data_IF_504113683564
#
_entry.id   IF_504113683564
#
_cell.length_a   1.000
_cell.length_b   1.000
_cell.length_c   1.000
_cell.angle_alpha   90.00
_cell.angle_beta   90.00
_cell.angle_gamma   90.00
#
_symmetry.space_group_name_H-M   'P 1'
#
loop_
_entity.id
_entity.type
_entity.pdbx_description
1 polymer ?
#
# COMPACT_ATOMS: atom_id res chain seq x y z
N UNK A 1 -17.65 1.29 14.14
CA UNK A 1 -17.33 0.65 15.79
C UNK A 1 -16.44 1.93 16.41
N UNK A 2 -15.92 1.84 17.58
CA UNK A 2 -15.06 3.19 18.28
C UNK A 2 -13.66 1.84 18.65
N UNK A 3 -13.09 2.75 17.97
CA UNK A 3 -11.42 2.02 18.55
C UNK A 3 -10.79 1.33 17.69
N UNK A 4 -9.88 -0.16 17.48
CA UNK A 4 -9.21 -0.64 16.33
C UNK A 4 -9.79 -1.74 16.07
N UNK A 5 -10.30 -2.17 15.22
CA UNK A 5 -10.79 -3.75 14.84
C UNK A 5 -9.15 -4.30 14.16
N UNK A 6 -9.02 -5.66 14.77
CA UNK A 6 -7.63 -6.07 14.55
C UNK A 6 -7.79 -7.54 14.57
N UNK A 7 -7.91 -8.92 13.34
CA UNK A 7 -7.53 -9.88 13.02
C UNK A 7 -6.62 -10.28 12.52
N UNK A 8 -5.82 -11.21 13.63
CA UNK A 8 -4.72 -11.70 13.20
C UNK A 8 -4.37 -12.70 13.72
N UNK A 9 -3.68 -13.75 12.74
CA UNK A 9 -2.99 -15.26 13.00
C UNK A 9 -4.75 -16.11 12.62
N UNK A 10 -5.34 -15.50 12.36
CA UNK A 10 -7.04 -16.82 12.53
C UNK A 10 -7.06 -17.75 11.12
N UNK A 11 -7.98 -18.48 11.11
CA UNK A 11 -8.42 -19.74 10.46
C UNK A 11 -9.08 -19.29 9.08
N UNK A 12 -9.69 -17.57 9.37
CA UNK A 12 -10.97 -17.27 8.04
C UNK A 12 -10.20 -17.56 7.04
N UNK A 13 -11.54 -17.53 5.88
CA UNK A 13 -11.30 -17.47 4.26
C UNK A 13 -11.90 -16.36 3.83
N UNK A 14 -12.56 -15.78 4.05
CA UNK A 14 -13.11 -14.21 4.47
C UNK A 14 -14.06 -13.83 5.46
N UNK A 15 -13.93 -12.13 5.40
CA UNK A 15 -14.44 -11.46 6.99
C UNK A 15 -16.24 -11.04 6.84
N UNK A 16 -16.95 -11.94 5.94
CA UNK A 16 -18.40 -11.77 5.22
C UNK A 16 -19.23 -11.55 6.63
N UNK A 17 -18.84 -12.24 7.96
CA UNK A 17 -19.34 -12.21 9.40
C UNK A 17 -19.22 -10.72 9.75
N UNK A 18 -18.57 -9.93 8.95
CA UNK A 18 -18.02 -8.46 9.05
C UNK A 18 -19.03 -7.47 7.98
N UNK A 19 -20.26 -8.21 7.00
CA UNK A 19 -20.92 -7.48 6.20
C UNK A 19 -21.72 -6.07 6.65
N UNK A 20 -22.04 -6.33 7.79
CA UNK A 20 -22.56 -4.42 8.50
C UNK A 20 -21.39 -3.74 8.77
N UNK A 21 -20.83 -4.15 8.76
CA UNK A 21 -19.04 -3.31 9.66
C UNK A 21 -18.92 -2.24 8.40
N UNK A 22 -19.10 -0.93 8.54
CA UNK A 22 -18.78 -0.13 7.25
C UNK A 22 -18.30 1.23 7.93
N UNK A 23 -18.03 0.95 9.32
CA UNK A 23 -16.89 2.63 9.52
C UNK A 23 -16.29 1.81 11.28
N UNK A 24 -14.85 2.14 10.96
CA UNK A 24 -14.36 2.52 12.13
C UNK A 24 -13.84 3.55 12.51
N UNK A 25 -14.74 4.29 13.88
CA UNK A 25 -14.15 5.55 14.49
C UNK A 25 -13.38 5.58 15.37
N UNK A 26 -12.04 6.30 14.69
CA UNK A 26 -10.57 6.23 15.53
C UNK A 26 -10.71 7.23 17.17
N UNK A 27 -10.06 6.18 18.05
CA UNK A 27 -10.41 7.24 19.88
C UNK A 27 -9.03 8.24 19.38
N UNK A 28 -7.91 7.51 18.53
CA UNK A 28 -6.27 7.92 19.15
C UNK A 28 -6.00 9.45 17.83
N UNK A 29 -5.28 10.28 18.72
CA UNK A 29 -5.13 10.99 18.46
C UNK A 29 -4.36 10.65 16.53
N UNK A 30 -4.68 11.49 15.86
CA UNK A 30 -3.86 11.46 14.31
C UNK A 30 -2.72 11.37 14.23
N UNK A 31 -1.39 9.99 14.69
CA UNK A 31 -0.57 10.03 14.79
C UNK A 31 0.00 8.56 15.31
N UNK A 32 -0.61 8.04 15.95
CA UNK A 32 -0.26 6.84 16.62
C UNK A 32 -1.09 5.53 16.40
N UNK A 33 -0.84 4.31 15.78
CA UNK A 33 -0.94 3.06 15.51
C UNK A 33 -1.78 3.09 14.21
N UNK A 34 -2.70 1.88 14.50
CA UNK A 34 -3.25 1.74 13.40
C UNK A 34 -5.35 1.78 13.64
N UNK A 35 -6.08 2.08 12.79
CA UNK A 35 -7.31 1.47 13.42
C UNK A 35 -7.74 0.44 12.73
N UNK A 36 -7.73 -0.19 11.86
CA UNK A 36 -7.59 -1.63 11.16
C UNK A 36 -6.27 -2.20 10.46
N UNK A 37 -5.98 -3.53 11.59
CA UNK A 37 -5.19 -4.35 11.26
C UNK A 37 -6.04 -5.80 10.85
N UNK A 38 -5.30 -6.19 9.88
CA UNK A 38 -5.72 -7.48 9.12
C UNK A 38 -4.06 -7.94 9.06
N UNK A 39 -3.44 -8.90 10.01
CA UNK A 39 -2.04 -9.41 9.85
C UNK A 39 -2.22 -11.14 9.88
N UNK A 40 -1.37 -11.77 8.95
CA UNK A 40 -0.59 -13.14 9.11
C UNK A 40 -1.94 -14.36 8.92
N UNK A 41 -3.25 -13.81 8.26
CA UNK A 41 -3.96 -14.60 7.96
C UNK A 41 -4.22 -15.59 6.75
N UNK A 42 -3.24 -16.87 7.11
CA UNK A 42 -2.51 -17.73 5.98
C UNK A 42 -3.90 -17.97 4.97
N UNK A 43 -5.16 -18.03 5.31
CA UNK A 43 -6.28 -18.63 4.81
C UNK A 43 -7.13 -17.45 4.00
N UNK A 44 -6.99 -16.41 4.16
CA UNK A 44 -7.93 -15.68 3.97
C UNK A 44 -8.04 -15.39 2.85
N UNK A 45 -8.47 -14.99 2.16
CA UNK A 45 -8.63 -14.98 0.02
C UNK A 45 -9.68 -13.90 -0.22
N UNK A 46 -10.72 -13.39 0.61
CA UNK A 46 -11.01 -12.24 0.85
C UNK A 46 -11.97 -11.41 1.36
N UNK A 47 -12.07 -10.14 1.88
CA UNK A 47 -12.66 -9.12 2.48
C UNK A 47 -14.39 -9.84 2.64
N UNK A 48 -14.78 -9.95 1.43
CA UNK A 48 -15.98 -10.41 0.98
C UNK A 48 -17.45 -9.70 1.35
N UNK A 49 -16.93 -8.16 1.12
CA UNK A 49 -17.96 -7.41 1.53
C UNK A 49 -18.01 -6.95 2.45
N UNK A 50 -17.58 -7.25 4.09
CA UNK A 50 -17.21 -7.61 5.10
C UNK A 50 -16.01 -6.58 5.87
N UNK A 51 -15.87 -6.11 6.53
CA UNK A 51 -14.53 -4.81 6.30
C UNK A 51 -13.99 -4.08 5.17
N UNK A 52 -15.25 -4.14 4.48
CA UNK A 52 -14.53 -2.90 3.37
C UNK A 52 -15.23 -1.46 3.93
N UNK A 53 -14.29 -0.86 4.17
CA UNK A 53 -15.09 0.08 5.14
C UNK A 53 -14.97 1.62 4.41
N UNK A 54 -16.27 2.05 4.49
CA UNK A 54 -16.73 3.30 3.22
C UNK A 54 -16.68 4.57 3.58
N UNK A 55 -15.85 4.96 4.54
CA UNK A 55 -14.84 6.42 4.75
C UNK A 55 -13.47 6.17 5.62
N UNK A 56 -12.89 6.90 5.21
CA UNK A 56 -11.26 7.48 5.35
C UNK A 56 -10.98 6.69 6.59
N UNK A 57 -10.71 5.78 6.69
CA UNK A 57 -10.10 4.90 7.76
C UNK A 57 -8.30 5.44 7.95
N UNK A 58 -7.73 6.29 8.91
CA UNK A 58 -6.89 7.15 8.92
C UNK A 58 -5.74 6.19 8.59
N UNK A 59 -5.54 5.13 9.22
CA UNK A 59 -4.62 4.51 9.60
C UNK A 59 -4.57 2.59 9.26
N UNK A 60 -4.25 1.98 8.31
CA UNK A 60 -4.37 0.86 8.04
C UNK A 60 -3.00 -0.23 7.83
N UNK A 61 -3.50 -1.26 8.72
CA UNK A 61 -2.46 -2.16 8.18
C UNK A 61 -2.56 -3.72 7.67
N UNK A 62 -2.74 -3.75 6.66
CA UNK A 62 -2.76 -5.31 5.92
C UNK A 62 -2.01 -5.76 5.46
N UNK A 63 -1.40 -7.03 6.27
CA UNK A 63 -0.07 -7.63 5.90
C UNK A 63 -0.07 -9.16 6.40
N UNK A 64 1.03 -9.52 5.20
CA UNK A 64 0.76 -11.21 5.25
C UNK A 64 -0.20 -12.11 4.99
N UNK A 65 -0.65 -11.74 4.22
CA UNK A 65 -2.28 -12.36 4.27
C UNK A 65 -2.20 -13.09 2.50
N UNK A 66 -1.60 -13.97 2.27
CA UNK A 66 -0.16 -14.32 1.29
C UNK A 66 -1.75 -14.73 0.19
N UNK A 67 -2.88 -14.81 0.33
CA UNK A 67 -3.80 -15.34 -0.64
C UNK A 67 -4.67 -13.95 -0.49
N UNK A 68 -4.86 -13.30 0.19
CA UNK A 68 -5.85 -11.53 0.15
C UNK A 68 -5.85 -11.19 -0.77
N UNK A 69 -6.78 -11.38 -2.05
CA UNK A 69 -6.93 -10.13 -2.42
C UNK A 69 -8.10 -9.04 -1.37
N UNK A 70 -7.86 -8.01 -1.09
CA UNK A 70 -7.90 -7.11 -0.05
C UNK A 70 -9.17 -5.99 -1.38
N UNK A 71 -9.56 -6.36 -2.77
CA UNK A 71 -10.11 -5.03 -3.45
C UNK A 71 -9.28 -4.35 -3.40
N UNK A 72 -8.20 -3.95 -4.30
CA UNK A 72 -7.27 -2.40 -4.13
C UNK A 72 -8.11 -1.84 -5.10
N UNK A 73 -9.10 -1.72 -5.79
CA UNK A 73 -10.09 -0.79 -6.19
C UNK A 73 -10.67 0.12 -4.77
N UNK A 74 -11.22 -0.32 -4.21
CA UNK A 74 -12.26 0.00 -2.94
C UNK A 74 -11.17 0.44 -1.87
N UNK A 75 -9.76 -0.31 -1.86
CA UNK A 75 -8.79 0.01 -0.69
C UNK A 75 -7.96 1.76 -0.96
N UNK A 76 -7.93 1.97 -2.83
CA UNK A 76 -7.21 3.54 -3.35
C UNK A 76 -8.30 4.14 -3.19
N UNK A 77 -10.01 3.21 -3.24
CA UNK A 77 -10.82 4.73 -2.95
C UNK A 77 -11.43 5.59 -1.67
N UNK A 78 -10.87 4.25 -0.85
CA UNK A 78 -11.65 4.78 0.13
C UNK A 78 -10.61 4.60 1.66
N UNK A 79 -9.29 4.10 1.58
CA UNK A 79 -8.69 4.05 2.65
C UNK A 79 -7.67 5.38 2.06
N UNK A 80 -6.79 5.80 3.48
CA UNK A 80 -6.24 7.22 3.52
C UNK A 80 -5.08 6.79 3.00
N UNK A 81 -3.84 7.79 2.96
CA UNK A 81 -2.57 7.71 2.51
C UNK A 81 -1.70 7.29 3.80
N UNK A 82 -2.00 7.20 4.65
CA UNK A 82 -1.18 6.29 5.87
C UNK A 82 -2.03 4.71 5.63
N UNK A 83 -0.91 4.37 5.72
CA UNK A 83 -1.16 2.43 5.10
C UNK A 83 0.00 1.51 5.47
N UNK A 84 -0.19 0.14 5.26
CA UNK A 84 0.94 -0.61 5.46
C UNK A 84 -0.16 -1.99 4.70
N UNK A 85 0.08 -1.79 3.41
CA UNK A 85 0.10 -3.50 2.99
C UNK A 85 0.64 -3.72 2.06
N UNK A 86 1.05 -4.81 2.32
CA UNK A 86 2.26 -5.76 1.84
C UNK A 86 2.42 -7.42 1.89
N UNK A 87 2.93 -8.14 1.48
CA UNK A 87 3.08 -9.71 1.59
C UNK A 87 1.32 -10.44 1.54
N UNK A 88 0.67 -9.60 0.51
CA UNK A 88 -0.88 -10.08 0.25
C UNK A 88 -0.90 -10.92 -0.80
N UNK A 89 -1.57 -11.22 -1.71
CA UNK A 89 -1.84 -11.25 -2.93
C UNK A 89 -2.03 -10.06 -3.77
N UNK A 90 -2.21 -9.32 -3.71
CA UNK A 90 -2.04 -7.85 -4.16
C UNK A 90 -2.23 -7.25 -3.14
N UNK A 91 -1.28 -5.85 -2.99
CA UNK A 91 -0.75 -5.04 -2.04
C UNK A 91 -1.37 -3.32 -2.85
N UNK A 92 -2.10 -3.49 -3.11
CA UNK A 92 -2.76 -2.14 -3.99
C UNK A 92 -1.45 -1.27 -4.18
N UNK A 93 -0.46 -0.86 -4.82
CA UNK A 93 0.12 -0.11 -4.87
C UNK A 93 1.75 -0.70 -4.21
N UNK A 94 2.73 0.67 -4.05
CA UNK A 94 4.28 0.41 -3.56
C UNK A 94 4.32 1.24 -2.74
N UNK A 95 4.37 0.77 -1.31
CA UNK A 95 4.78 1.84 -0.08
C UNK A 95 6.05 2.06 -0.12
N UNK A 96 6.54 2.74 -0.05
CA UNK A 96 8.23 3.74 0.43
C UNK A 96 8.70 3.92 1.40
N UNK A 97 8.90 3.27 2.32
CA UNK A 97 9.75 3.14 4.05
C UNK A 97 10.54 3.93 4.06
N UNK A 98 11.75 4.11 2.79
CA UNK A 98 12.84 4.74 2.69
C UNK A 98 13.16 5.50 1.32
N UNK A 99 14.27 6.10 0.88
CA UNK A 99 14.72 6.37 -0.26
C UNK A 99 14.47 5.72 -0.95
N UNK A 100 14.98 5.55 -2.49
CA UNK A 100 14.61 4.94 -3.25
C UNK A 100 16.58 4.85 -3.76
N UNK A 101 17.27 3.74 -3.86
CA UNK A 101 18.59 4.02 -4.05
C UNK A 101 18.54 2.49 -5.27
N UNK A 102 20.02 2.45 -5.96
CA UNK A 102 20.14 1.77 -6.16
C UNK A 102 20.09 0.03 -5.87
N UNK A 103 20.24 0.08 -4.51
CA UNK A 103 20.19 -1.35 -3.42
C UNK A 103 18.25 -1.35 -3.05
N UNK A 104 17.45 -0.28 -2.68
CA UNK A 104 16.29 -0.23 -1.69
C UNK A 104 15.52 -0.40 -2.74
N UNK A 105 15.78 -0.19 -4.25
CA UNK A 105 14.64 -0.24 -5.29
C UNK A 105 14.46 -1.59 -5.02
N UNK A 106 15.42 -2.32 -5.02
CA UNK A 106 14.85 -4.13 -5.07
C UNK A 106 13.73 -4.49 -4.29
N UNK A 107 13.49 -4.14 -3.01
CA UNK A 107 12.41 -4.34 -1.94
C UNK A 107 10.96 -4.18 -2.71
N UNK A 108 11.22 -2.98 -4.06
CA UNK A 108 9.91 -2.41 -4.72
C UNK A 108 9.45 -3.48 -5.42
N UNK A 109 8.21 -4.04 -5.68
CA UNK A 109 7.57 -4.75 -6.48
C UNK A 109 7.95 -4.11 -8.18
N UNK A 110 7.85 -4.63 -9.09
CA UNK A 110 7.69 -4.72 -10.24
C UNK A 110 6.13 -4.47 -10.75
N UNK A 111 6.37 -3.50 -11.74
CA UNK A 111 4.82 -2.83 -12.23
C UNK A 111 3.78 -2.03 -11.00
N UNK A 112 3.93 -1.20 -10.47
CA UNK A 112 3.23 -0.52 -8.99
C UNK A 112 2.34 0.15 -9.92
N UNK A 113 0.93 0.32 -9.72
CA UNK A 113 -0.24 1.11 -10.19
C UNK A 113 -0.05 2.50 -9.52
N UNK A 114 0.62 2.72 -8.54
CA UNK A 114 0.57 3.29 -7.43
C UNK A 114 1.44 3.49 -6.84
N UNK A 115 1.73 4.65 -6.31
CA UNK A 115 2.94 4.80 -5.08
C UNK A 115 2.84 5.52 -4.00
N UNK A 116 2.91 5.07 -2.72
CA UNK A 116 2.73 5.71 -1.20
C UNK A 116 4.20 5.77 -0.42
N UNK A 117 3.98 7.19 -0.54
CA UNK A 117 5.12 7.76 0.51
C UNK A 117 6.21 8.73 -0.03
N UNK A 118 7.37 8.85 0.46
CA UNK A 118 8.10 10.20 -0.22
C UNK A 118 9.07 9.21 -1.23
N UNK A 119 8.69 9.64 -2.22
CA UNK A 119 9.47 9.03 -3.99
C UNK A 119 10.44 9.88 -4.21
N UNK A 120 11.78 9.78 -2.88
CA UNK A 120 12.63 10.41 -3.16
C UNK A 120 14.27 9.84 -4.09
N UNK A 121 14.76 10.44 -5.51
CA UNK A 121 15.89 10.32 -5.82
C UNK A 121 16.65 10.96 -6.16
N UNK A 122 17.95 10.57 -5.28
CA UNK A 122 19.14 11.48 -4.85
C UNK A 122 20.15 11.02 -5.53
N UNK A 123 20.86 11.83 -6.75
CA UNK A 123 22.17 11.12 -6.89
C UNK A 123 23.31 11.52 -5.60
N UNK A 124 24.94 10.66 -6.72
CA UNK A 124 25.08 9.73 -7.11
C UNK A 124 24.39 8.03 -6.86
N UNK A 125 23.09 7.76 -6.43
CA UNK A 125 23.19 6.33 -5.89
C UNK A 125 21.88 5.87 -6.20
N UNK A 126 21.37 6.79 -7.55
CA UNK A 126 20.05 7.08 -7.92
C UNK A 126 19.88 5.22 -8.68
N UNK A 127 18.56 4.77 -8.94
CA UNK A 127 18.31 3.70 -9.66
C UNK A 127 18.53 4.16 -11.30
N UNK A 128 18.80 2.78 -12.08
CA UNK A 128 18.58 3.47 -13.51
C UNK A 128 17.39 3.52 -14.27
N UNK A 129 17.40 4.91 -14.73
CA UNK A 129 15.64 4.90 -15.48
C UNK A 129 14.91 3.85 -16.14
N UNK A 130 15.82 2.04 -16.66
CA UNK A 130 15.13 1.29 -16.86
C UNK A 130 14.65 0.76 -15.58
N UNK A 131 15.53 0.66 -14.65
CA UNK A 131 14.60 0.12 -13.14
C UNK A 131 13.48 1.10 -13.02
N UNK A 132 13.12 2.05 -12.74
CA UNK A 132 12.54 3.33 -12.83
C UNK A 132 11.48 2.73 -13.37
N UNK A 133 11.41 2.70 -14.97
CA UNK A 133 10.77 2.02 -15.69
C UNK A 133 9.70 1.07 -15.26
N UNK A 134 10.84 -0.52 -14.80
CA UNK A 134 9.94 -1.64 -14.85
C UNK A 134 9.07 -1.23 -13.57
N UNK A 135 9.95 -0.41 -12.76
CA UNK A 135 8.97 -0.05 -11.11
C UNK A 135 7.81 0.41 -11.32
N UNK A 136 7.83 1.41 -11.91
CA UNK A 136 7.13 2.78 -11.63
C UNK A 136 6.56 2.95 -12.57
N UNK A 137 6.71 1.98 -13.97
CA UNK A 137 6.04 2.89 -15.79
C UNK A 137 5.19 2.60 -15.57
N UNK A 138 4.18 2.32 -15.14
CA UNK A 138 2.73 1.92 -14.82
C UNK A 138 1.92 2.74 -13.67
N UNK A 139 2.78 3.58 -12.85
CA UNK A 139 2.13 3.98 -11.94
C UNK A 139 1.32 5.31 -12.29
N UNK A 140 0.15 5.60 -12.17
CA UNK A 140 -0.80 6.66 -12.27
C UNK A 140 -1.13 7.79 -10.90
N UNK A 141 -0.50 7.40 -9.98
CA UNK A 141 -0.96 8.26 -8.82
C UNK A 141 0.40 7.65 -8.00
N UNK A 142 1.07 9.45 -7.34
CA UNK A 142 1.84 9.26 -6.13
C UNK A 142 0.98 10.03 -5.34
N UNK A 143 1.06 9.21 -3.83
CA UNK A 143 0.96 9.63 -2.55
C UNK A 143 1.45 10.08 -1.80
N UNK A 144 2.28 11.19 -1.61
CA UNK A 144 3.33 11.59 -0.93
C UNK A 144 4.29 12.98 -1.85
N UNK A 145 5.32 12.89 -1.25
CA UNK A 145 6.16 13.85 -1.74
C UNK A 145 7.18 13.47 -2.76
N UNK A 146 7.28 13.96 -3.99
CA UNK A 146 8.23 13.74 -4.82
C UNK A 146 9.42 14.44 -5.04
N UNK A 147 10.47 14.07 -5.39
CA UNK A 147 11.88 14.63 -4.69
C UNK A 147 13.33 13.96 -6.26
N UNK A 148 13.35 14.57 -7.26
CA UNK A 148 14.80 13.85 -7.94
C UNK A 148 15.36 15.49 -8.11
N UNK A 149 16.52 14.71 -7.75
CA UNK A 149 17.50 15.85 -7.23
C UNK A 149 19.28 15.30 -7.73
N UNK A 150 20.18 16.37 -8.58
CA UNK A 150 21.50 16.02 -8.99
C UNK A 150 21.78 14.42 -9.61
N UNK A 151 20.66 14.00 -10.19
CA UNK A 151 20.52 12.73 -10.94
C UNK A 151 21.01 12.86 -12.48
N UNK A 152 21.35 12.21 -13.11
CA UNK A 152 22.16 12.31 -14.92
C UNK A 152 20.85 11.93 -15.28
N UNK A 153 19.60 11.94 -15.43
CA UNK A 153 18.14 11.39 -15.90
C UNK A 153 17.87 12.41 -16.87
N UNK A 154 18.07 11.85 -18.11
CA UNK A 154 17.63 12.71 -19.44
C UNK A 154 16.11 12.66 -19.50
N UNK A 155 16.06 11.50 -19.42
CA UNK A 155 14.21 11.42 -19.92
C UNK A 155 13.75 10.47 -18.99
N UNK A 156 12.73 10.90 -18.43
CA UNK A 156 11.83 9.81 -17.29
C UNK A 156 10.60 8.98 -18.52
N UNK A 157 10.42 9.13 -19.58
CA UNK A 157 9.45 8.41 -20.89
C UNK A 157 10.09 7.21 -20.81
N UNK A 158 8.43 6.57 -20.09
CA UNK A 158 8.20 5.30 -20.60
C UNK A 158 8.48 4.99 -22.40
N UNK A 159 8.94 4.54 -22.87
CA UNK A 159 8.78 3.70 -24.30
C UNK A 159 6.92 3.14 -24.24
N UNK A 160 6.01 3.61 -24.09
CA UNK A 160 4.87 2.97 -23.98
C UNK A 160 5.20 2.64 -25.67
N UNK A 161 5.62 1.40 -26.24
CA UNK A 161 4.98 0.49 -27.43
C UNK A 161 3.89 -0.53 -27.11
#
# INVERSE_FOLDING_TARGET
>A
MHGTLEIVNTAFTNLSFFSSLFVIFSTREAAFGYDFILMNNSKLKTMAGGALLSVAVAQIRIENNPLLDPNCTHVLANYGDSRRIRGNRFNCGCELDVPITNITINDVADNCTAIFGALYIFGPNEPSAEILMRKFGNANAVYGEVAVVNTDYEDLKAKCS
#
